data_IF_008917294786
#
_entry.id   IF_008917294786
#
_cell.length_a   1.000
_cell.length_b   1.000
_cell.length_c   1.000
_cell.angle_alpha   90.00
_cell.angle_beta   90.00
_cell.angle_gamma   90.00
#
_symmetry.space_group_name_H-M   'P 1'
#
loop_
_entity.id
_entity.type
_entity.pdbx_description
1 polymer ?
#
# COMPACT_ATOMS: atom_id res chain seq x y z
N UNK A 1 -1.32 -14.75 -17.73
CA UNK A 1 0.24 -15.87 -17.18
C UNK A 1 0.34 -15.02 -15.55
N UNK A 2 0.06 -15.42 -14.83
CA UNK A 2 0.51 -15.03 -13.50
C UNK A 2 2.23 -15.10 -13.39
N UNK A 3 3.21 -13.89 -13.23
CA UNK A 3 4.30 -14.11 -12.46
C UNK A 3 4.36 -13.46 -11.30
N UNK A 4 4.96 -14.13 -10.28
CA UNK A 4 5.63 -13.48 -8.95
C UNK A 4 6.99 -13.71 -8.80
N UNK A 5 7.89 -12.81 -8.79
CA UNK A 5 8.97 -12.78 -8.32
C UNK A 5 9.21 -12.43 -6.84
N UNK A 6 10.04 -13.21 -5.75
CA UNK A 6 10.25 -12.92 -4.24
C UNK A 6 11.81 -12.25 -4.63
N UNK A 7 11.93 -11.26 -3.43
CA UNK A 7 13.13 -10.74 -2.87
C UNK A 7 13.54 -10.86 -1.81
N UNK A 8 14.47 -11.02 -0.94
CA UNK A 8 14.51 -10.56 0.57
C UNK A 8 15.21 -9.88 0.84
N UNK A 9 15.41 -8.84 1.83
CA UNK A 9 16.05 -7.90 2.35
C UNK A 9 16.02 -6.43 1.26
N UNK A 10 14.45 -6.13 1.07
CA UNK A 10 14.55 -4.97 -0.05
C UNK A 10 14.00 -3.85 1.30
N UNK A 11 13.83 -2.51 0.71
CA UNK A 11 14.04 -1.11 1.25
C UNK A 11 12.65 -0.51 0.14
N UNK A 12 11.74 -0.06 1.39
CA UNK A 12 10.81 0.95 0.26
C UNK A 12 10.92 1.65 1.22
N UNK A 13 11.03 3.15 0.24
CA UNK A 13 11.33 4.29 0.73
C UNK A 13 10.75 5.75 -0.12
N UNK A 14 9.83 6.01 0.19
CA UNK A 14 8.77 7.21 -0.62
C UNK A 14 8.92 8.71 0.05
N UNK A 15 8.80 9.51 -0.35
CA UNK A 15 9.04 10.91 -0.30
C UNK A 15 7.47 11.81 -0.57
N UNK A 16 7.26 12.94 0.10
CA UNK A 16 6.48 13.38 0.19
C UNK A 16 5.02 12.54 0.23
N UNK A 17 4.84 11.61 1.10
CA UNK A 17 3.84 11.03 1.52
C UNK A 17 2.34 11.29 2.06
N UNK A 18 1.40 11.85 1.07
CA UNK A 18 0.04 12.48 2.35
C UNK A 18 -0.97 10.68 1.93
N UNK A 19 -1.40 10.59 3.40
CA UNK A 19 -1.84 9.64 3.41
C UNK A 19 -3.47 9.81 4.37
N UNK A 20 -4.09 8.78 3.80
CA UNK A 20 -5.41 8.98 4.64
C UNK A 20 -6.12 7.58 5.02
N UNK A 21 -6.20 7.29 6.67
CA UNK A 21 -7.03 6.30 6.68
C UNK A 21 -8.55 6.18 6.05
N UNK A 22 -8.36 4.41 5.74
CA UNK A 22 -9.76 4.32 5.07
C UNK A 22 -10.63 3.08 6.25
N UNK A 23 -11.98 3.12 6.04
CA UNK A 23 -12.90 2.50 6.69
C UNK A 23 -13.26 1.81 5.85
N UNK A 24 -12.90 0.34 6.22
CA UNK A 24 -13.59 -0.56 5.20
C UNK A 24 -14.61 -1.31 6.00
N UNK A 25 -15.71 -0.87 6.86
CA UNK A 25 -17.08 -1.01 7.20
C UNK A 25 -17.91 -0.77 6.36
N UNK A 26 -17.51 0.47 5.51
CA UNK A 26 -18.09 1.26 4.51
C UNK A 26 -18.97 1.00 3.19
N UNK A 27 -20.30 0.42 3.26
CA UNK A 27 -21.27 -0.17 2.48
C UNK A 27 -20.46 0.34 1.04
N UNK A 28 -20.56 1.34 0.76
CA UNK A 28 -19.62 1.84 -0.51
C UNK A 28 -18.63 1.60 -1.28
N UNK A 29 -17.79 0.03 -0.59
CA UNK A 29 -16.39 0.01 -0.73
C UNK A 29 -16.34 0.09 -2.20
N UNK A 30 -17.02 -0.47 -3.08
CA UNK A 30 -16.39 -0.60 -4.60
C UNK A 30 -16.13 0.76 -5.12
N UNK A 31 -16.62 2.18 -4.72
CA UNK A 31 -16.71 3.24 -5.23
C UNK A 31 -15.70 3.89 -3.94
N UNK A 32 -15.50 3.73 -2.88
CA UNK A 32 -14.49 4.34 -2.05
C UNK A 32 -13.39 4.33 -2.44
N UNK A 33 -12.67 3.14 -2.79
CA UNK A 33 -11.21 3.78 -2.95
C UNK A 33 -10.86 4.58 -4.58
N UNK A 34 -11.94 4.74 -5.52
CA UNK A 34 -12.02 5.92 -6.16
C UNK A 34 -12.39 6.84 -6.29
N UNK A 35 -13.21 7.18 -5.35
CA UNK A 35 -13.72 8.46 -4.90
C UNK A 35 -12.64 8.94 -3.67
N UNK A 36 -11.58 8.20 -2.68
CA UNK A 36 -10.88 8.63 -1.85
C UNK A 36 -9.57 8.86 -2.64
N UNK A 37 -9.26 8.58 -4.14
CA UNK A 37 -7.85 8.59 -4.37
C UNK A 37 -8.05 10.31 -5.31
N UNK A 38 -9.65 9.84 -5.89
CA UNK A 38 -9.90 11.62 -6.11
C UNK A 38 -9.44 12.60 -5.39
N UNK A 39 -10.21 12.45 -4.11
CA UNK A 39 -9.92 13.36 -3.46
C UNK A 39 -8.87 13.63 -2.82
N UNK A 40 -7.76 12.58 -2.69
CA UNK A 40 -6.43 12.80 -2.16
C UNK A 40 -5.33 13.54 -3.37
N UNK A 41 -6.25 13.28 -4.73
CA UNK A 41 -5.35 13.36 -5.62
C UNK A 41 -5.64 15.54 -5.21
N UNK A 42 -7.09 15.85 -5.60
CA UNK A 42 -7.45 16.98 -5.46
C UNK A 42 -7.21 17.74 -4.36
N UNK A 43 -6.77 17.25 -3.54
CA UNK A 43 -6.27 17.85 -1.95
C UNK A 43 -4.94 18.18 -2.22
N UNK A 44 -3.84 17.49 -2.87
CA UNK A 44 -2.39 18.07 -3.30
C UNK A 44 -2.77 18.88 -4.59
N UNK A 45 -3.57 18.39 -5.34
CA UNK A 45 -3.39 20.08 -6.82
C UNK A 45 -3.64 21.36 -6.19
N UNK A 46 -4.61 21.40 -5.39
CA UNK A 46 -5.58 22.52 -4.58
C UNK A 46 -4.62 23.53 -3.79
N UNK A 47 -3.57 22.60 -3.57
CA UNK A 47 -2.44 22.85 -2.84
C UNK A 47 -0.63 23.56 -2.88
N UNK A 48 -1.17 23.43 -4.81
CA UNK A 48 -0.12 23.72 -5.45
C UNK A 48 0.70 22.60 -5.38
N UNK A 49 0.65 21.65 -5.40
CA UNK A 49 1.77 20.07 -5.31
C UNK A 49 0.96 19.27 -6.35
N UNK A 50 1.91 18.29 -6.86
CA UNK A 50 1.64 17.22 -7.64
C UNK A 50 1.94 16.24 -7.67
N UNK A 51 0.77 15.22 -7.83
CA UNK A 51 0.87 13.57 -7.50
C UNK A 51 2.07 13.05 -8.65
N UNK A 52 3.10 12.47 -7.69
CA UNK A 52 4.20 11.48 -8.26
C UNK A 52 4.07 10.53 -7.97
N UNK A 53 3.92 9.31 -8.75
CA UNK A 53 3.98 8.01 -8.51
C UNK A 53 2.66 7.58 -8.77
N UNK A 54 2.91 6.02 -8.35
CA UNK A 54 1.62 5.53 -8.48
C UNK A 54 0.98 5.33 -7.06
N UNK A 55 -0.35 4.71 -6.66
CA UNK A 55 -1.26 4.59 -5.66
C UNK A 55 -0.29 3.49 -4.52
N UNK A 56 0.20 4.02 -3.58
CA UNK A 56 0.86 2.66 -2.09
C UNK A 56 -0.86 2.53 -1.36
N UNK A 57 -0.88 1.21 -1.52
CA UNK A 57 -2.23 0.94 -0.01
C UNK A 57 -1.13 0.13 0.91
N UNK A 58 -1.37 0.79 1.86
CA UNK A 58 -1.36 -0.19 3.72
C UNK A 58 -1.97 -0.70 3.79
N UNK A 59 -1.69 -2.05 4.57
CA UNK A 59 -2.72 -2.25 4.62
C UNK A 59 -1.92 -3.38 6.62
N UNK A 60 -2.41 -3.35 7.90
CA UNK A 60 -1.91 -4.02 8.83
C UNK A 60 -2.92 -4.68 9.47
N UNK A 61 -2.88 -5.74 10.21
CA UNK A 61 -3.52 -6.26 11.56
C UNK A 61 -2.87 -6.09 12.59
N UNK A 62 -3.83 -5.23 13.41
CA UNK A 62 -3.46 -4.91 15.23
C UNK A 62 -4.84 -5.37 16.15
N UNK A 63 -3.90 -6.05 17.00
CA UNK A 63 -5.47 -6.08 18.85
C UNK A 63 -5.35 -4.94 18.84
N UNK A 64 -7.03 -4.70 18.58
CA UNK A 64 -7.64 -3.79 19.66
C UNK A 64 -7.62 -3.95 21.14
N UNK A 65 -8.52 -3.49 22.04
CA UNK A 65 -8.37 -2.94 23.23
C UNK A 65 -9.25 -4.47 23.67
N UNK A 66 -9.77 -5.14 23.21
CA UNK A 66 -10.89 -5.90 23.55
C UNK A 66 -10.41 -6.93 23.01
N UNK A 67 -8.93 -7.33 22.22
CA UNK A 67 -8.53 -8.52 21.87
C UNK A 67 -8.72 -9.00 20.56
N UNK A 68 -9.88 -8.38 20.14
CA UNK A 68 -9.81 -8.54 18.20
C UNK A 68 -9.47 -7.86 17.44
N UNK A 69 -9.20 -8.87 16.38
CA UNK A 69 -7.97 -8.41 15.42
C UNK A 69 -8.65 -7.00 14.33
N UNK A 70 -8.11 -5.92 14.36
CA UNK A 70 -8.90 -4.95 13.64
C UNK A 70 -7.60 -4.80 12.53
N UNK A 71 -8.34 -4.55 11.25
CA UNK A 71 -7.49 -4.29 9.86
C UNK A 71 -7.47 -3.39 9.76
N UNK A 72 -6.65 -2.09 9.57
CA UNK A 72 -5.78 -0.91 9.32
C UNK A 72 -5.82 -0.92 7.79
N UNK A 73 -6.49 -0.32 7.24
CA UNK A 73 -5.81 0.67 5.88
C UNK A 73 -6.06 2.04 5.69
N UNK A 74 -4.71 2.34 5.10
CA UNK A 74 -4.57 3.38 4.50
C UNK A 74 -3.99 3.66 2.52
N UNK A 75 -4.64 4.51 2.61
CA UNK A 75 -4.20 5.10 0.93
C UNK A 75 -2.99 5.97 1.06
N UNK A 76 -1.83 6.10 0.14
CA UNK A 76 -0.63 7.01 0.18
C UNK A 76 -0.48 7.76 -1.28
N UNK A 77 -0.33 8.71 -1.02
CA UNK A 77 -0.14 9.43 -2.61
C UNK A 77 1.27 10.06 -2.25
N UNK A 78 2.39 9.83 -3.19
CA UNK A 78 3.52 10.88 -3.18
C UNK A 78 2.93 12.86 -4.33
N UNK A 79 3.76 13.44 -3.30
CA UNK A 79 3.81 14.53 -4.22
C UNK A 79 4.72 15.03 -4.66
N UNK A 80 5.16 15.67 -5.55
CA UNK A 80 6.53 16.58 -5.77
C UNK A 80 7.63 17.77 -4.51
N UNK A 81 6.30 18.49 -4.15
CA UNK A 81 6.37 18.86 -3.09
C UNK A 81 5.85 18.57 -1.59
N UNK A 82 6.50 19.28 -0.40
CA UNK A 82 5.69 18.81 0.91
C UNK A 82 4.61 19.83 1.12
N UNK A 83 3.52 19.37 1.79
CA UNK A 83 2.69 19.52 1.84
C UNK A 83 2.31 20.59 3.21
N UNK A 84 2.56 21.56 3.85
CA UNK A 84 2.51 22.21 4.76
C UNK A 84 0.65 22.32 5.12
N UNK A 85 0.63 22.31 6.48
CA UNK A 85 -0.73 22.57 7.41
C UNK A 85 -1.24 21.65 7.05
N UNK A 86 -1.34 20.28 6.83
CA UNK A 86 -2.45 19.65 6.42
C UNK A 86 -3.30 19.14 7.15
N UNK A 87 -4.77 19.23 6.72
CA UNK A 87 -5.59 19.17 7.60
C UNK A 87 -5.96 17.58 7.87
N UNK A 88 -6.76 17.64 9.06
CA UNK A 88 -7.28 16.05 9.23
C UNK A 88 -8.41 15.59 8.46
N UNK A 89 -8.94 14.44 7.81
CA UNK A 89 -8.14 13.78 7.91
C UNK A 89 -6.85 13.14 7.43
N UNK A 90 -5.93 14.14 6.53
CA UNK A 90 -5.21 13.73 6.04
C UNK A 90 -3.76 13.65 7.43
N UNK A 91 -2.82 12.96 6.93
CA UNK A 91 -1.57 13.32 7.28
C UNK A 91 -0.37 12.98 6.39
N UNK A 92 1.01 14.22 6.41
CA UNK A 92 1.87 14.52 5.87
C UNK A 92 3.23 13.92 6.43
N UNK A 93 4.18 12.97 5.90
CA UNK A 93 5.67 12.55 6.01
C UNK A 93 6.43 12.92 5.10
N UNK A 94 7.22 13.76 5.42
CA UNK A 94 8.45 14.39 4.45
C UNK A 94 9.10 12.72 3.54
N UNK A 95 9.24 11.66 4.28
CA UNK A 95 9.83 10.72 4.48
C UNK A 95 9.29 9.41 4.73
N UNK A 96 9.20 8.46 4.26
CA UNK A 96 8.34 6.97 5.21
C UNK A 96 9.57 6.44 4.26
N UNK A 97 10.59 5.53 5.22
CA UNK A 97 11.19 4.04 5.05
C UNK A 97 10.44 3.22 5.92
N UNK A 98 10.81 2.03 4.76
CA UNK A 98 10.47 0.60 6.12
C UNK A 98 11.69 -0.06 5.13
N UNK A 99 12.48 -0.30 6.18
CA UNK A 99 13.96 -1.40 6.08
C UNK A 99 13.78 -2.80 6.42
N UNK A 100 14.47 -3.64 5.20
CA UNK A 100 14.28 -5.04 5.36
C UNK A 100 12.80 -5.81 5.61
N UNK A 101 12.44 -5.91 3.89
CA UNK A 101 11.22 -6.14 3.67
C UNK A 101 11.57 -7.39 2.88
N UNK A 102 10.26 -8.62 3.02
CA UNK A 102 10.05 -9.44 2.25
C UNK A 102 9.10 -8.84 1.16
N UNK A 103 9.79 -9.02 -0.44
CA UNK A 103 8.88 -8.37 -1.21
C UNK A 103 9.01 -8.94 -2.43
N UNK A 104 7.71 -8.88 -3.14
CA UNK A 104 7.10 -9.75 -4.55
C UNK A 104 6.86 -8.43 -5.04
N UNK A 105 6.89 -8.80 -6.50
CA UNK A 105 6.31 -8.48 -7.93
C UNK A 105 5.98 -9.34 -8.47
N UNK A 106 4.67 -8.49 -8.47
CA UNK A 106 3.09 -9.71 -9.05
C UNK A 106 2.87 -8.81 -10.63
N UNK A 107 3.20 -10.08 -11.52
CA UNK A 107 2.24 -9.09 -12.90
C UNK A 107 0.92 -10.16 -13.33
N UNK A 108 0.11 -10.19 -13.39
CA UNK A 108 -0.78 -10.88 -13.55
C UNK A 108 -2.74 -10.41 -13.64
N UNK A 109 -3.67 -11.17 -13.68
CA UNK A 109 -4.78 -10.38 -13.21
C UNK A 109 -4.74 -10.03 -12.08
N UNK A 110 -5.66 -8.83 -12.21
CA UNK A 110 -6.10 -8.03 -10.87
C UNK A 110 -6.70 -8.74 -9.65
N UNK A 111 -7.64 -9.56 -9.92
CA UNK A 111 -8.38 -10.89 -9.14
C UNK A 111 -7.47 -11.53 -8.64
N UNK A 112 -6.57 -11.97 -9.68
CA UNK A 112 -5.44 -13.02 -8.65
C UNK A 112 -4.27 -12.29 -7.86
N UNK A 113 -4.33 -11.13 -7.63
CA UNK A 113 -3.16 -10.61 -6.72
C UNK A 113 -3.03 -11.63 -5.63
N UNK A 114 -3.96 -11.91 -4.84
CA UNK A 114 -4.36 -12.87 -3.67
C UNK A 114 -3.07 -13.38 -3.56
N UNK A 115 -3.11 -14.15 -4.80
CA UNK A 115 -2.07 -15.27 -4.81
C UNK A 115 -0.20 -14.89 -4.42
N UNK A 116 -0.25 -13.67 -4.56
CA UNK A 116 1.28 -12.97 -4.17
C UNK A 116 1.14 -12.65 -2.99
N UNK A 117 0.14 -12.74 -2.47
CA UNK A 117 0.48 -12.57 -0.46
C UNK A 117 0.52 -13.52 -0.14
N UNK A 118 -0.30 -14.69 -0.61
CA UNK A 118 -0.18 -16.01 -0.05
C UNK A 118 1.16 -16.42 -0.47
N UNK A 119 1.57 -16.53 -1.46
CA UNK A 119 3.28 -16.89 -1.62
C UNK A 119 3.68 -16.42 -0.77
N UNK A 120 4.06 -14.98 -1.02
CA UNK A 120 4.78 -14.68 0.54
C UNK A 120 4.73 -14.75 1.89
N UNK A 121 3.21 -15.19 2.04
CA UNK A 121 3.44 -16.17 3.24
C UNK A 121 3.93 -17.44 3.18
N UNK A 122 3.95 -18.13 2.43
CA UNK A 122 4.27 -19.62 2.51
C UNK A 122 5.63 -19.34 2.40
N UNK A 123 6.33 -18.81 2.02
CA UNK A 123 7.91 -18.41 1.53
C UNK A 123 8.63 -17.70 2.71
N UNK A 124 7.99 -17.26 3.30
CA UNK A 124 8.21 -16.69 4.73
C UNK A 124 8.06 -17.80 5.59
N UNK A 125 7.44 -18.55 5.77
CA UNK A 125 7.04 -19.90 6.38
C UNK A 125 8.16 -20.92 6.16
N UNK A 126 8.27 -20.83 4.87
CA UNK A 126 9.21 -21.91 4.95
C UNK A 126 10.85 -21.64 4.63
N UNK A 127 10.98 -20.18 5.17
CA UNK A 127 12.30 -19.41 5.37
C UNK A 127 12.68 -19.16 6.68
N UNK A 128 11.51 -19.45 7.83
CA UNK A 128 11.89 -19.25 9.04
C UNK A 128 11.59 -17.22 8.85
N UNK A 129 11.04 -16.40 8.54
CA UNK A 129 10.89 -15.17 8.47
C UNK A 129 9.55 -15.02 8.93
N UNK A 130 9.82 -14.08 10.28
CA UNK A 130 9.05 -13.46 10.90
C UNK A 130 8.59 -12.21 10.31
N UNK A 131 7.40 -11.48 9.54
CA UNK A 131 6.14 -11.03 9.15
C UNK A 131 6.23 -10.29 10.71
N UNK A 132 5.86 -8.66 10.23
CA UNK A 132 5.25 -7.85 10.93
C UNK A 132 3.88 -7.74 11.32
N UNK A 133 3.18 -8.57 10.08
CA UNK A 133 1.71 -8.57 10.06
C UNK A 133 1.05 -7.22 8.97
N UNK A 134 1.89 -6.34 8.38
CA UNK A 134 1.64 -5.42 7.62
C UNK A 134 2.13 -5.41 6.15
N UNK A 135 1.52 -4.42 5.25
CA UNK A 135 2.15 -4.76 3.91
C UNK A 135 1.66 -3.35 3.30
N UNK A 136 2.95 -3.15 2.65
CA UNK A 136 2.83 -2.11 1.81
C UNK A 136 2.68 -2.27 0.06
N UNK A 137 1.65 -2.34 -0.51
CA UNK A 137 1.37 -2.58 -1.85
C UNK A 137 1.32 -1.57 -2.70
N UNK A 138 2.33 -0.99 -3.68
CA UNK A 138 2.54 -0.21 -4.76
C UNK A 138 1.87 -0.93 -6.23
N UNK A 139 0.62 -0.01 -6.84
CA UNK A 139 -0.01 -0.58 -8.05
C UNK A 139 0.90 0.13 -8.64
N UNK A 140 2.08 -0.03 -9.57
CA UNK A 140 2.67 0.31 -10.25
C UNK A 140 2.38 0.49 -11.84
N UNK A 141 1.30 -0.50 -12.50
CA UNK A 141 0.97 0.03 -13.92
C UNK A 141 -0.39 -1.14 -13.79
N UNK A 142 -1.29 -0.75 -14.07
CA UNK A 142 -2.66 -1.09 -14.44
C UNK A 142 -3.30 -1.00 -15.62
N UNK A 143 -3.15 -2.67 -17.29
CA UNK A 143 -3.52 -1.71 -18.31
C UNK A 143 -4.78 -2.74 -17.93
N UNK A 144 -5.76 -1.29 -18.61
CA UNK A 144 -7.65 -1.84 -18.39
C UNK A 144 -7.83 -2.81 -20.20
N UNK A 145 -6.86 -2.92 -20.81
CA UNK A 145 -7.32 -3.29 -21.97
C UNK A 145 -6.86 -4.63 -22.06
N UNK A 146 -5.58 -5.40 -21.56
CA UNK A 146 -5.38 -6.56 -20.56
C UNK A 146 -5.84 -6.84 -19.30
N UNK A 147 -6.78 -6.14 -18.55
CA UNK A 147 -6.91 -6.48 -17.26
C UNK A 147 -5.39 -7.03 -16.25
N UNK A 148 -4.14 -6.11 -16.84
CA UNK A 148 -2.94 -6.75 -16.36
C UNK A 148 -2.39 -5.80 -15.31
N UNK A 149 -2.18 -6.35 -14.18
CA UNK A 149 -1.75 -5.91 -12.99
C UNK A 149 -0.68 -5.79 -12.67
N UNK A 150 0.64 -4.68 -12.33
CA UNK A 150 1.73 -4.80 -12.30
C UNK A 150 1.71 -3.97 -10.36
N UNK A 151 1.92 -4.91 -9.87
CA UNK A 151 2.54 -4.59 -8.74
C UNK A 151 3.24 -5.16 -7.70
N UNK A 152 3.97 -4.27 -6.81
CA UNK A 152 5.04 -4.46 -6.01
C UNK A 152 4.74 -4.43 -4.11
N UNK A 153 4.80 -5.72 -4.00
CA UNK A 153 4.45 -6.16 -2.37
C UNK A 153 5.58 -6.12 -1.54
N UNK A 154 5.67 -5.00 -0.12
CA UNK A 154 6.67 -4.75 0.47
C UNK A 154 5.79 -5.58 1.78
N UNK A 155 6.81 -6.96 2.43
CA UNK A 155 6.27 -7.04 4.09
C UNK A 155 7.24 -6.84 4.72
N UNK A 156 7.27 -6.06 5.83
CA UNK A 156 8.21 -5.96 6.73
C UNK A 156 8.74 -6.61 7.97
N UNK A 157 9.85 -7.29 7.58
CA UNK A 157 10.03 -8.53 8.55
C UNK A 157 10.63 -7.87 10.06
N UNK A 158 10.01 -8.84 11.08
CA UNK A 158 10.68 -8.39 12.35
C UNK A 158 12.01 -8.42 12.40
N UNK A 159 12.84 -7.90 13.42
CA UNK A 159 14.09 -7.58 13.91
C UNK A 159 14.22 -8.07 15.42
#
# INVERSE_FOLDING_TARGET
>A
MNEIIISEKKNLKLQNVLSVQVDLSSQDAPNLFDTEIKKMNTYIQTHGARQIGPLVQYSGVEMNEENELDIHMQFMLQSDTFIHNVEAPYHMDSLLRVKNCLYARYTGPEDKVKFAYDKLGVYAFENDIELEGCNYTIYVNKNEEDEILIADIFMPVKE
#
